data_IF_836942467299
#
_entry.id   IF_836942467299
#
_cell.length_a   1.000
_cell.length_b   1.000
_cell.length_c   1.000
_cell.angle_alpha   90.00
_cell.angle_beta   90.00
_cell.angle_gamma   90.00
#
_symmetry.space_group_name_H-M   'P 1'
#
loop_
_entity.id
_entity.type
_entity.pdbx_description
1 polymer ?
#
# COMPACT_ATOMS: atom_id res chain seq x y z
N UNK A 1 1.65 29.67 4.20
CA UNK A 1 2.56 28.58 3.66
C UNK A 1 2.47 27.49 4.17
N UNK A 2 2.37 27.07 5.67
CA UNK A 2 2.32 26.14 6.14
C UNK A 2 2.34 24.38 5.25
N UNK A 3 1.67 24.46 4.40
CA UNK A 3 1.73 23.23 3.94
C UNK A 3 2.11 22.90 2.19
N UNK A 4 2.99 23.67 2.12
CA UNK A 4 3.22 23.49 0.63
C UNK A 4 4.32 22.33 -0.03
N UNK A 5 4.99 21.83 1.52
CA UNK A 5 5.61 20.65 1.44
C UNK A 5 5.27 19.10 1.52
N UNK A 6 3.57 19.57 1.99
CA UNK A 6 2.92 17.98 2.17
C UNK A 6 2.43 16.98 0.81
N UNK A 7 3.13 17.85 -0.57
CA UNK A 7 2.90 16.98 -1.84
C UNK A 7 3.78 16.10 -1.72
N UNK A 8 4.85 16.82 -1.76
CA UNK A 8 6.98 15.92 -1.59
C UNK A 8 6.84 14.87 -0.61
N UNK A 9 6.07 14.69 0.17
CA UNK A 9 5.86 13.71 1.31
C UNK A 9 4.69 13.02 0.49
N UNK A 10 3.89 13.25 0.63
CA UNK A 10 2.05 12.36 0.61
C UNK A 10 2.54 11.55 -0.70
N UNK A 11 3.09 12.31 -2.31
CA UNK A 11 2.99 11.91 -3.39
C UNK A 11 3.74 10.78 -3.44
N UNK A 12 5.22 10.68 -3.21
CA UNK A 12 5.87 9.09 -3.64
C UNK A 12 5.16 8.31 -2.13
N UNK A 13 4.62 8.50 -0.97
CA UNK A 13 4.60 7.50 -0.12
C UNK A 13 3.08 6.96 -0.66
N UNK A 14 1.80 7.57 -1.06
CA UNK A 14 0.72 7.22 -1.80
C UNK A 14 0.62 6.34 -3.33
N UNK A 15 1.95 7.10 -4.21
CA UNK A 15 1.96 7.01 -5.50
C UNK A 15 3.01 5.22 -5.37
N UNK A 16 3.77 5.06 -4.45
CA UNK A 16 5.36 4.60 -4.48
C UNK A 16 5.24 3.58 -3.66
N UNK A 17 4.88 3.84 -2.37
CA UNK A 17 5.27 2.82 -1.02
C UNK A 17 3.58 2.13 -0.78
N UNK A 18 2.63 2.86 -0.42
CA UNK A 18 1.36 2.55 -0.16
C UNK A 18 1.10 1.21 -1.58
N UNK A 19 1.43 1.78 -2.90
CA UNK A 19 0.79 0.49 -3.85
C UNK A 19 1.17 -0.28 -3.39
N UNK A 20 2.49 -0.81 -3.56
CA UNK A 20 3.98 -1.66 -3.02
C UNK A 20 3.47 -2.53 -2.05
N UNK A 21 3.07 -1.88 -0.71
CA UNK A 21 2.48 -2.53 0.44
C UNK A 21 1.29 -3.47 0.56
N UNK A 22 0.30 -2.22 -0.47
CA UNK A 22 -0.98 -3.19 -0.70
C UNK A 22 -0.67 -4.10 -1.84
N UNK A 23 0.09 -4.54 -3.02
CA UNK A 23 -0.11 -5.33 -4.11
C UNK A 23 0.62 -6.56 -3.12
N UNK A 24 1.75 -5.87 -2.57
CA UNK A 24 2.36 -7.62 -1.86
C UNK A 24 1.54 -7.92 -0.51
N UNK A 25 0.46 -7.32 -0.24
CA UNK A 25 -0.47 -7.81 1.10
C UNK A 25 -1.61 -8.44 0.33
N UNK A 26 -2.03 -7.79 -0.71
CA UNK A 26 -2.84 -8.37 -1.57
C UNK A 26 -2.60 -9.74 -2.10
N UNK A 27 -1.60 -9.79 -2.92
CA UNK A 27 -0.99 -10.79 -3.00
C UNK A 27 -0.84 -12.03 -2.04
N UNK A 28 -0.23 -12.05 -0.81
CA UNK A 28 0.05 -13.08 0.02
C UNK A 28 -1.93 -13.37 0.44
N UNK A 29 -2.73 -12.16 0.40
CA UNK A 29 -3.93 -12.70 0.89
C UNK A 29 -4.48 -13.53 -0.66
N UNK A 30 -4.41 -13.29 -1.45
CA UNK A 30 -5.15 -13.98 -2.68
C UNK A 30 -4.36 -15.29 -2.35
N UNK A 31 -2.58 -15.64 -2.48
CA UNK A 31 -2.28 -16.49 -2.34
C UNK A 31 -2.39 -17.53 -0.98
N UNK A 32 -3.14 -17.26 -0.25
CA UNK A 32 -3.36 -17.94 1.08
C UNK A 32 -4.19 -19.15 0.32
N UNK A 33 -3.55 -20.06 1.08
CA UNK A 33 -4.28 -21.39 0.64
C UNK A 33 -4.74 -21.19 2.01
N UNK A 34 -6.08 -21.66 2.05
CA UNK A 34 -6.71 -21.67 3.21
C UNK A 34 -7.21 -23.07 3.15
N UNK A 35 -7.19 -23.95 3.65
CA UNK A 35 -8.02 -25.12 3.94
C UNK A 35 -9.56 -25.05 4.78
N UNK A 36 -9.67 -23.91 4.84
CA UNK A 36 -11.01 -23.71 5.93
C UNK A 36 -11.38 -22.51 5.28
N UNK A 37 -11.17 -21.54 4.33
CA UNK A 37 -11.73 -20.94 3.65
C UNK A 37 -12.32 -19.42 4.68
N UNK A 38 -11.62 -19.10 5.74
CA UNK A 38 -12.28 -17.77 6.53
C UNK A 38 -10.88 -17.35 7.37
#
# INVERSE_FOLDING_TARGET
>A
MAASYLPSIFVPIIGWVFPAVTMALLFIYIEREDPSGI
#
